data_IF_073816766695
#
_entry.id   IF_073816766695
#
_cell.length_a   1.000
_cell.length_b   1.000
_cell.length_c   1.000
_cell.angle_alpha   90.00
_cell.angle_beta   90.00
_cell.angle_gamma   90.00
#
_symmetry.space_group_name_H-M   'P 1'
#
loop_
_entity.id
_entity.type
_entity.pdbx_description
1 polymer ?
#
# COMPACT_ATOMS: atom_id res chain seq x y z
N UNK A 1 -11.86 11.18 -13.33
CA UNK A 1 -12.33 12.06 -12.18
C UNK A 1 -11.07 13.28 -12.01
N UNK A 2 -9.45 12.84 -11.64
CA UNK A 2 -8.58 13.64 -11.64
C UNK A 2 -8.93 14.78 -12.77
N UNK A 3 -8.40 14.49 -13.75
CA UNK A 3 -8.62 15.49 -15.23
C UNK A 3 -9.28 16.11 -15.43
N UNK A 4 -10.39 15.87 -14.94
CA UNK A 4 -11.77 17.56 -14.70
C UNK A 4 -11.84 17.96 -13.78
N UNK A 5 -11.41 17.58 -12.36
CA UNK A 5 -11.20 18.85 -11.73
C UNK A 5 -10.09 19.54 -11.74
N UNK A 6 -9.77 21.04 -11.08
CA UNK A 6 -8.83 22.00 -11.69
C UNK A 6 -7.82 21.97 -10.50
N UNK A 7 -6.61 22.14 -10.89
CA UNK A 7 -5.53 21.84 -10.10
C UNK A 7 -5.75 22.64 -9.01
N UNK A 8 -6.27 23.96 -8.74
CA UNK A 8 -6.41 24.09 -7.45
C UNK A 8 -7.64 24.11 -6.27
N UNK A 9 -8.09 23.42 -7.10
CA UNK A 9 -9.18 22.86 -6.11
C UNK A 9 -8.55 21.17 -5.78
N UNK A 10 -8.64 21.11 -4.23
CA UNK A 10 -7.88 19.65 -3.58
C UNK A 10 -8.93 19.12 -3.85
N UNK A 11 -8.16 17.49 -3.93
CA UNK A 11 -9.07 16.76 -4.35
C UNK A 11 -7.65 15.23 -3.87
N UNK A 12 -8.75 14.67 -3.05
CA UNK A 12 -8.25 13.54 -2.29
C UNK A 12 -9.37 11.72 -2.83
N UNK A 13 -8.73 10.73 -2.15
CA UNK A 13 -9.85 9.55 -2.37
C UNK A 13 -9.78 9.09 -0.92
N UNK A 14 -11.28 8.47 -1.04
CA UNK A 14 -11.47 7.84 0.07
C UNK A 14 -10.39 6.94 1.07
N UNK A 15 -9.64 6.00 -0.13
CA UNK A 15 -8.20 5.37 0.17
C UNK A 15 -7.36 6.05 0.98
N UNK A 16 -7.03 7.42 0.62
CA UNK A 16 -6.01 8.26 0.97
C UNK A 16 -5.98 8.81 2.39
N UNK A 17 -7.65 9.31 2.84
CA UNK A 17 -8.19 10.04 3.67
C UNK A 17 -8.57 8.41 5.02
N UNK A 18 -8.68 7.42 4.42
CA UNK A 18 -8.76 5.66 5.09
C UNK A 18 -7.19 5.44 5.81
N UNK A 19 -6.74 5.83 5.07
CA UNK A 19 -5.14 5.39 4.90
C UNK A 19 -4.61 6.66 6.29
N UNK A 20 -5.14 7.95 6.22
CA UNK A 20 -4.41 8.56 7.10
C UNK A 20 -5.54 8.56 8.47
N UNK A 21 -6.43 8.23 8.56
CA UNK A 21 -7.33 7.65 9.95
C UNK A 21 -6.94 6.86 10.51
N UNK A 22 -6.58 5.49 9.71
CA UNK A 22 -6.00 4.34 10.40
C UNK A 22 -4.77 4.18 10.68
N UNK A 23 -4.07 4.21 9.81
CA UNK A 23 -2.35 4.17 9.78
C UNK A 23 -1.47 5.18 10.04
N UNK A 24 -0.17 5.10 9.20
CA UNK A 24 0.41 6.13 9.44
C UNK A 24 0.87 6.52 7.58
N UNK A 25 0.41 7.46 7.56
CA UNK A 25 0.05 8.13 5.95
C UNK A 25 1.40 8.27 5.59
N UNK A 26 2.34 9.19 6.10
CA UNK A 26 3.98 9.81 5.91
C UNK A 26 4.55 8.27 5.25
N UNK A 27 4.56 7.48 6.26
CA UNK A 27 5.23 6.16 6.25
C UNK A 27 4.71 5.29 5.10
N UNK A 28 3.54 5.58 4.81
CA UNK A 28 2.70 4.46 3.34
C UNK A 28 3.33 5.43 2.26
N UNK A 29 3.21 6.68 2.14
CA UNK A 29 3.28 7.48 1.23
C UNK A 29 4.86 7.05 0.89
N UNK A 30 5.57 7.46 1.36
CA UNK A 30 7.19 7.02 1.61
C UNK A 30 7.12 5.43 0.55
N UNK A 31 6.28 4.36 1.43
CA UNK A 31 6.51 2.89 0.88
C UNK A 31 6.17 2.70 -0.23
N UNK A 32 5.21 3.96 -1.23
CA UNK A 32 4.66 3.89 -2.29
C UNK A 32 5.49 4.80 -3.07
N UNK A 33 6.47 5.82 -2.93
CA UNK A 33 7.51 6.12 -3.42
C UNK A 33 8.63 5.43 -3.88
N UNK A 34 8.93 4.51 -2.34
CA UNK A 34 9.80 3.47 -3.11
C UNK A 34 9.70 2.27 -3.50
N UNK A 35 8.59 2.14 -4.25
CA UNK A 35 8.32 0.97 -5.55
C UNK A 35 8.92 1.47 -6.71
N UNK A 36 9.64 2.59 -6.92
CA UNK A 36 10.44 2.83 -7.79
C UNK A 36 12.00 2.09 -7.98
N UNK A 37 12.37 1.95 -6.68
CA UNK A 37 13.54 1.45 -6.33
C UNK A 37 13.48 -0.09 -6.26
N UNK A 38 12.33 -0.80 -6.48
CA UNK A 38 12.61 -2.49 -6.85
C UNK A 38 12.89 -2.55 -8.00
N UNK A 39 13.23 -3.95 -7.58
CA UNK A 39 14.64 -4.53 -8.80
C UNK A 39 13.71 -6.37 -9.38
N UNK A 40 14.12 -6.46 -10.05
CA UNK A 40 13.91 -8.16 -10.47
C UNK A 40 13.99 -9.05 -9.44
N UNK A 41 13.36 -9.89 -9.24
CA UNK A 41 13.34 -11.21 -8.39
C UNK A 41 13.15 -10.32 -7.04
N UNK A 42 13.13 -9.30 -7.06
CA UNK A 42 12.55 -8.94 -5.30
C UNK A 42 11.24 -9.32 -4.66
N UNK A 43 11.15 -9.92 -3.86
CA UNK A 43 9.89 -10.16 -3.31
C UNK A 43 9.16 -9.28 -2.20
N UNK A 44 7.91 -8.94 -2.57
CA UNK A 44 7.01 -8.24 -1.74
C UNK A 44 5.79 -9.17 -1.52
N UNK A 45 5.65 -8.77 0.37
CA UNK A 45 4.52 -9.25 0.89
C UNK A 45 3.32 -8.41 0.85
N UNK A 46 1.77 -9.35 0.67
CA UNK A 46 0.70 -8.48 0.52
C UNK A 46 -0.35 -9.23 1.46
N UNK A 47 -0.71 -7.76 2.27
CA UNK A 47 -0.96 -8.49 3.99
C UNK A 47 -2.35 -7.83 3.69
N UNK A 48 -3.45 -8.83 3.51
CA UNK A 48 -4.84 -8.93 4.52
C UNK A 48 -4.96 -8.98 5.79
N UNK A 49 -5.94 -7.66 6.10
CA UNK A 49 -6.56 -7.64 7.22
C UNK A 49 -7.35 -8.71 7.96
N UNK A 50 -7.64 -9.35 6.83
CA UNK A 50 -9.53 -10.21 7.12
C UNK A 50 -9.02 -11.70 6.39
N UNK A 51 -9.67 -12.79 6.78
CA UNK A 51 -9.31 -14.31 6.80
C UNK A 51 -10.20 -14.27 5.63
N UNK A 52 -11.58 -13.83 5.11
CA UNK A 52 -12.36 -14.20 4.51
C UNK A 52 -12.38 -14.60 2.88
N UNK A 53 -13.22 -15.11 2.51
CA UNK A 53 -13.18 -15.90 0.99
C UNK A 53 -12.88 -15.54 -0.06
N UNK A 54 -11.09 -15.01 -0.73
CA UNK A 54 -10.95 -14.90 -1.88
C UNK A 54 -11.41 -15.23 -3.29
N UNK A 55 -12.05 -14.41 -4.10
CA UNK A 55 -12.62 -14.35 -5.60
C UNK A 55 -11.36 -14.61 -6.17
N UNK A 56 -12.17 -14.64 -7.98
CA UNK A 56 -11.18 -14.74 -8.42
C UNK A 56 -9.99 -13.53 -9.38
N UNK A 57 -11.44 -12.55 -8.91
CA UNK A 57 -10.88 -11.00 -8.85
C UNK A 57 -10.55 -9.98 -7.98
N UNK A 58 -9.50 -11.45 -6.86
CA UNK A 58 -8.96 -10.45 -5.98
C UNK A 58 -8.27 -9.01 -5.95
N UNK A 59 -8.70 -8.01 -5.72
CA UNK A 59 -7.82 -6.94 -5.33
C UNK A 59 -6.53 -6.96 -5.06
N UNK A 60 -6.04 -7.51 -3.95
CA UNK A 60 -4.84 -7.99 -3.08
C UNK A 60 -3.82 -9.00 -4.18
N UNK A 61 -4.89 -10.38 -4.71
CA UNK A 61 -4.07 -11.30 -5.26
C UNK A 61 -3.85 -11.30 -6.39
N UNK A 62 -4.38 -10.34 -7.35
CA UNK A 62 -4.30 -10.37 -8.81
C UNK A 62 -4.16 -8.73 -9.35
N UNK A 63 -5.04 -7.46 -8.85
CA UNK A 63 -4.76 -6.79 -9.58
C UNK A 63 -3.61 -5.82 -9.04
N UNK A 64 -3.60 -5.82 -7.38
CA UNK A 64 -2.31 -5.07 -7.12
C UNK A 64 -0.94 -5.31 -7.44
N UNK A 65 -0.79 -7.11 -7.35
CA UNK A 65 0.62 -7.72 -8.03
C UNK A 65 0.92 -6.90 -9.69
N UNK A 66 -0.39 -7.12 -10.21
CA UNK A 66 -0.08 -6.81 -11.73
C UNK A 66 0.19 -5.20 -11.95
N UNK A 67 -0.65 -4.49 -11.34
CA UNK A 67 -0.51 -2.73 -10.99
C UNK A 67 1.48 -2.63 -11.05
N UNK A 68 1.32 -3.55 -10.04
CA UNK A 68 3.48 -3.60 -9.60
C UNK A 68 4.03 -3.52 -10.52
N UNK A 69 3.86 -4.83 -11.19
CA UNK A 69 4.67 -4.83 -12.45
C UNK A 69 4.89 -4.54 -13.53
N UNK A 70 3.32 -3.93 -13.67
CA UNK A 70 3.34 -2.78 -14.66
C UNK A 70 4.10 -1.77 -14.30
N UNK A 71 3.80 -1.20 -13.14
CA UNK A 71 4.36 0.98 -12.88
C UNK A 71 5.67 0.51 -12.89
N UNK A 72 6.43 -0.87 -12.42
CA UNK A 72 7.92 -1.06 -11.79
C UNK A 72 8.95 -1.60 -13.42
N UNK A 73 7.64 -2.55 -14.13
CA UNK A 73 8.23 -2.74 -15.57
C UNK A 73 9.45 -4.33 -14.91
N UNK A 74 9.06 -4.39 -13.65
CA UNK A 74 10.23 -5.75 -12.81
C UNK A 74 9.24 -6.85 -12.68
N UNK A 75 9.87 -8.34 -13.14
CA UNK A 75 9.69 -9.04 -12.47
C UNK A 75 9.86 -9.48 -11.17
N UNK A 76 8.39 -9.32 -10.85
CA UNK A 76 8.56 -9.61 -9.00
C UNK A 76 7.70 -10.33 -8.39
N UNK A 77 8.50 -10.71 -7.26
CA UNK A 77 8.07 -11.87 -6.25
C UNK A 77 6.45 -11.75 -4.98
N UNK A 78 5.76 -12.44 -4.79
CA UNK A 78 4.53 -12.25 -4.28
C UNK A 78 3.94 -13.30 -3.29
N UNK A 79 4.07 -12.60 -2.10
CA UNK A 79 3.87 -13.29 -0.52
C UNK A 79 3.03 -13.25 -0.18
N UNK A 80 1.97 -13.86 0.32
CA UNK A 80 0.64 -13.33 0.55
C UNK A 80 0.04 -13.88 1.82
N UNK A 81 -0.28 -13.23 2.81
CA UNK A 81 -1.10 -13.17 4.55
C UNK A 81 -2.20 -12.56 4.19
N UNK A 82 -2.96 -13.34 5.32
CA UNK A 82 -4.25 -12.78 5.89
C UNK A 82 -4.44 -12.96 7.17
N UNK A 83 -5.46 -12.01 7.70
CA UNK A 83 -5.93 -11.97 9.03
C UNK A 83 -4.99 -11.80 10.29
N UNK A 84 -4.51 -12.56 11.12
CA UNK A 84 -3.52 -12.91 12.57
C UNK A 84 -1.91 -12.98 11.74
N UNK A 85 -2.24 -13.55 10.45
CA UNK A 85 -1.14 -14.05 10.13
C UNK A 85 0.05 -13.34 9.66
N UNK A 86 0.27 -12.24 10.04
CA UNK A 86 1.21 -11.41 10.17
C UNK A 86 2.81 -11.82 10.56
N UNK A 87 3.25 -12.00 9.81
CA UNK A 87 5.04 -12.72 10.10
C UNK A 87 6.13 -11.54 11.18
N UNK A 88 6.62 -12.23 11.80
CA UNK A 88 7.69 -11.87 12.74
C UNK A 88 8.88 -11.44 11.85
N UNK A 89 9.70 -12.16 11.12
CA UNK A 89 10.95 -12.13 10.47
C UNK A 89 10.03 -11.54 8.72
N UNK A 90 10.62 -9.98 8.55
CA UNK A 90 10.10 -9.35 7.33
C UNK A 90 11.32 -9.00 6.27
N UNK A 91 12.43 -9.69 6.77
CA UNK A 91 13.94 -9.24 6.44
C UNK A 91 14.16 -9.70 4.79
N UNK A 92 13.10 -10.37 4.57
CA UNK A 92 13.11 -11.45 3.38
C UNK A 92 12.46 -10.22 2.26
N UNK A 93 11.82 -9.50 2.72
CA UNK A 93 11.00 -8.56 1.97
C UNK A 93 11.37 -7.40 1.70
N UNK A 94 11.02 -6.72 0.05
CA UNK A 94 11.72 -5.74 -0.05
C UNK A 94 10.43 -4.19 0.11
N UNK A 95 9.22 -4.83 -0.09
CA UNK A 95 8.49 -3.86 0.11
C UNK A 95 7.26 -4.50 0.81
N UNK A 96 6.14 -4.03 2.15
CA UNK A 96 5.14 -4.89 2.54
C UNK A 96 3.45 -3.63 1.76
N UNK A 97 3.25 -4.24 1.59
CA UNK A 97 1.77 -3.52 0.70
C UNK A 97 0.58 -4.57 1.78
N UNK A 98 -0.13 -3.55 2.82
CA UNK A 98 -1.01 -3.55 3.31
C UNK A 98 -2.35 -3.45 2.73
N UNK A 99 -3.46 -3.98 2.85
CA UNK A 99 -4.85 -4.08 2.26
C UNK A 99 -5.62 -2.62 3.12
N UNK A 100 -6.59 -2.46 2.68
CA UNK A 100 -7.18 -0.77 4.07
C UNK A 100 -7.46 -1.03 5.31
N UNK A 101 -7.58 -2.48 5.25
CA UNK A 101 -7.70 -2.81 6.97
C UNK A 101 -9.25 -2.44 7.25
N UNK A 102 -10.16 -2.48 6.57
CA UNK A 102 -11.80 -2.28 6.61
C UNK A 102 -12.20 -2.74 8.19
N UNK A 103 -11.60 -4.05 8.54
CA UNK A 103 -11.92 -5.02 9.69
C UNK A 103 -11.04 -4.66 10.64
N UNK A 104 -10.14 -3.88 10.49
CA UNK A 104 -8.73 -3.95 11.63
C UNK A 104 -9.31 -2.93 12.31
N UNK A 105 -8.81 -2.73 13.95
CA UNK A 105 -8.75 -1.37 14.38
C UNK A 105 -7.43 -0.77 13.87
N UNK A 106 -7.45 0.62 14.46
CA UNK A 106 -6.68 1.61 14.12
C UNK A 106 -4.92 1.27 14.96
N UNK A 107 -4.75 0.67 16.03
CA UNK A 107 -4.10 -0.21 16.91
C UNK A 107 -3.41 -0.83 16.33
N UNK A 108 -4.12 -2.19 15.62
CA UNK A 108 -3.68 -3.30 14.73
C UNK A 108 -2.79 -3.16 13.37
N UNK A 109 -3.56 -1.64 12.88
CA UNK A 109 -2.45 -1.43 11.57
C UNK A 109 -1.33 -0.68 12.10
N UNK A 110 -1.60 0.24 12.86
CA UNK A 110 -0.20 0.79 13.38
C UNK A 110 0.68 0.13 13.81
N UNK A 111 0.27 -0.75 14.72
CA UNK A 111 1.50 -2.22 15.33
C UNK A 111 2.10 -2.92 14.42
N UNK A 112 1.62 -2.99 12.98
CA UNK A 112 2.13 -3.87 12.14
C UNK A 112 3.04 -2.87 10.90
N UNK A 113 3.01 -1.41 10.96
CA UNK A 113 3.74 -0.49 10.17
C UNK A 113 5.10 -0.17 10.85
N UNK A 114 4.56 -0.32 12.13
CA UNK A 114 5.36 -0.09 13.07
C UNK A 114 6.64 -0.97 13.19
N UNK A 115 5.98 -2.45 13.29
CA UNK A 115 6.90 -3.70 12.89
C UNK A 115 7.47 -3.57 11.38
N UNK A 116 7.36 -2.86 10.15
CA UNK A 116 7.88 -2.81 9.23
C UNK A 116 8.74 -1.49 9.47
N UNK A 117 8.49 -0.17 10.68
CA UNK A 117 9.62 0.27 10.26
C UNK A 117 11.18 -0.32 11.25
N UNK A 118 10.51 -0.56 12.09
CA UNK A 118 11.41 -1.49 13.11
C UNK A 118 12.16 -2.09 12.24
N UNK A 119 12.00 -2.88 11.16
CA UNK A 119 12.77 -3.81 10.22
C UNK A 119 13.20 -3.60 9.01
N UNK A 120 13.38 -1.87 9.22
CA UNK A 120 13.70 -1.13 7.97
C UNK A 120 13.15 -1.42 6.41
N UNK A 121 12.15 -2.01 6.53
CA UNK A 121 11.20 -2.49 5.48
C UNK A 121 10.61 -1.63 5.13
N UNK A 122 10.42 -0.84 3.85
CA UNK A 122 9.04 0.08 3.66
C UNK A 122 8.14 -0.46 3.28
N UNK A 123 6.89 0.61 3.88
CA UNK A 123 5.33 -0.28 3.62
C UNK A 123 4.53 0.71 3.72
N UNK A 124 3.63 0.24 2.22
CA UNK A 124 2.22 1.00 2.25
C UNK A 124 1.02 0.33 2.18
N UNK A 125 -0.18 0.84 1.09
CA UNK A 125 -1.11 0.27 1.21
C UNK A 125 -1.99 0.06 -0.03
N UNK A 126 -2.83 -0.41 -0.39
CA UNK A 126 -3.84 -0.62 -1.82
C UNK A 126 -3.92 0.86 -2.80
N UNK A 127 -4.48 1.25 -1.37
CA UNK A 127 -5.14 3.04 -2.41
C UNK A 127 -3.62 3.79 -2.75
N UNK A 128 -2.79 3.62 -1.70
CA UNK A 128 -1.18 4.35 -2.16
C UNK A 128 -0.60 3.76 -3.70
N UNK A 129 -0.77 2.27 -4.03
CA UNK A 129 -0.46 1.53 -5.22
C UNK A 129 -1.24 1.85 -6.13
N UNK A 130 -2.21 2.08 -5.85
CA UNK A 130 -3.42 2.03 -6.84
C UNK A 130 -3.11 3.74 -7.46
N UNK A 131 -3.07 4.83 -6.55
CA UNK A 131 -2.97 6.02 -6.89
C UNK A 131 -1.83 6.08 -7.89
N UNK A 132 -0.43 5.70 -7.39
CA UNK A 132 0.73 5.64 -7.96
C UNK A 132 0.41 5.11 -9.41
N UNK A 133 0.14 3.71 -9.55
CA UNK A 133 -0.25 3.50 -10.93
C UNK A 133 -0.87 3.71 -11.57
N UNK A 134 -1.60 4.74 -11.10
CA UNK A 134 -2.77 6.11 -11.83
C UNK A 134 -1.91 7.11 -12.26
N UNK A 135 -0.80 7.38 -11.59
CA UNK A 135 0.08 8.31 -11.88
C UNK A 135 -0.69 9.94 -11.12
N UNK A 136 -1.42 9.72 -10.15
CA UNK A 136 -2.38 10.67 -9.10
C UNK A 136 -2.04 10.80 -7.57
N UNK A 137 -1.18 9.78 -7.59
CA UNK A 137 -0.58 9.56 -6.01
C UNK A 137 0.21 11.13 -5.49
N UNK A 138 1.04 11.96 -6.06
CA UNK A 138 1.38 13.17 -5.35
C UNK A 138 0.39 14.27 -5.40
N UNK A 139 -1.07 14.12 -6.30
CA UNK A 139 -2.27 15.34 -6.31
C UNK A 139 -2.98 15.10 -5.40
N UNK A 140 -3.13 13.01 -5.00
CA UNK A 140 -4.54 13.26 -4.20
C UNK A 140 -3.71 13.09 -2.65
N UNK A 141 -2.74 12.54 -2.62
CA UNK A 141 -1.80 12.88 -1.52
C UNK A 141 -1.51 14.58 -0.38
N UNK A 142 -1.25 15.38 -2.02
CA UNK A 142 -0.96 16.91 -1.20
C UNK A 142 -1.75 17.05 -0.28
N UNK A 143 -3.15 17.22 -0.22
CA UNK A 143 -4.07 17.79 0.80
C UNK A 143 -3.79 16.96 2.57
N UNK A 144 -3.36 16.19 2.27
CA UNK A 144 -3.16 15.68 3.67
C UNK A 144 -1.71 15.06 4.22
N UNK A 145 -0.79 15.68 3.09
CA UNK A 145 0.63 16.24 4.10
C UNK A 145 0.43 16.92 5.01
N UNK A 146 1.18 17.08 6.21
CA UNK A 146 1.13 18.20 7.11
C UNK A 146 2.44 19.51 6.56
N UNK A 147 1.79 20.72 6.37
CA UNK A 147 2.47 21.71 6.10
C UNK A 147 3.49 21.80 7.07
#
# INVERSE_FOLDING_TARGET
VAEIVPQDVALTTFSMLFSRQKGNFEQQMSGALDCKNLKDDDTILIVEGCSHRQTCDDIGRVKIPALMQKYTSKKLNFEFCSGGDFPDDLSRYALVVHCGGCVLNKKEIRRRLELCEAAGIPATNYGMVISLAQGVLERTAAPLLKK
#
